data_IF_775680181125
#
_entry.id   IF_775680181125
#
_cell.length_a   1.000
_cell.length_b   1.000
_cell.length_c   1.000
_cell.angle_alpha   90.00
_cell.angle_beta   90.00
_cell.angle_gamma   90.00
#
_symmetry.space_group_name_H-M   'P 1'
#
loop_
_entity.id
_entity.type
_entity.pdbx_description
1 polymer ?
#
# COMPACT_ATOMS: atom_id res chain seq x y z
N UNK A 1 14.55 -12.18 -10.31
CA UNK A 1 14.99 -12.22 -11.13
C UNK A 1 14.82 -13.81 -12.07
N UNK A 2 13.43 -13.03 -13.40
CA UNK A 2 13.04 -13.78 -14.24
C UNK A 2 14.19 -14.59 -14.68
N UNK A 3 14.36 -15.66 -15.04
CA UNK A 3 15.06 -16.26 -15.97
C UNK A 3 14.91 -15.72 -17.10
N UNK A 4 16.27 -15.64 -17.98
CA UNK A 4 16.20 -15.33 -19.78
C UNK A 4 15.99 -17.00 -20.20
N UNK A 5 14.96 -16.89 -20.48
CA UNK A 5 14.59 -18.10 -21.25
C UNK A 5 13.35 -19.25 -21.42
N UNK A 6 12.27 -19.06 -20.54
CA UNK A 6 11.17 -19.51 -20.22
C UNK A 6 10.03 -18.63 -21.58
N UNK A 7 9.67 -19.57 -22.59
CA UNK A 7 8.62 -19.31 -23.37
C UNK A 7 7.59 -19.43 -23.52
N UNK A 8 6.90 -19.41 -21.90
CA UNK A 8 5.62 -19.10 -21.44
C UNK A 8 5.62 -18.50 -20.18
N UNK A 9 4.68 -17.75 -19.46
CA UNK A 9 4.43 -16.81 -18.01
C UNK A 9 5.10 -17.79 -16.95
N UNK A 10 5.68 -17.13 -16.19
CA UNK A 10 5.83 -17.80 -14.67
C UNK A 10 5.17 -16.65 -14.03
N UNK A 11 4.33 -17.85 -13.49
CA UNK A 11 3.46 -17.75 -12.44
C UNK A 11 4.10 -18.09 -10.98
N UNK A 12 3.78 -17.36 -10.17
CA UNK A 12 4.03 -17.86 -8.33
C UNK A 12 3.09 -17.11 -7.49
N UNK A 13 3.12 -17.82 -6.08
CA UNK A 13 2.49 -17.65 -5.04
C UNK A 13 2.96 -17.75 -4.20
N UNK A 14 3.00 -16.42 -3.07
CA UNK A 14 4.14 -16.54 -2.11
C UNK A 14 2.99 -16.16 -1.19
N UNK A 15 3.25 -17.12 0.13
CA UNK A 15 2.64 -16.33 1.65
C UNK A 15 3.90 -15.39 2.06
N UNK A 16 3.05 -14.34 2.98
CA UNK A 16 3.75 -13.58 4.01
C UNK A 16 3.06 -13.63 4.97
N UNK A 17 3.82 -12.80 6.55
CA UNK A 17 3.40 -12.80 7.37
C UNK A 17 3.73 -11.62 8.55
N UNK A 18 4.20 -10.64 7.44
CA UNK A 18 4.36 -9.40 7.65
C UNK A 18 4.37 -8.13 6.61
N UNK A 19 4.00 -7.39 6.83
CA UNK A 19 3.47 -6.28 6.01
C UNK A 19 4.57 -4.82 6.61
N UNK A 20 5.21 -4.20 5.91
CA UNK A 20 6.03 -2.87 5.81
C UNK A 20 5.70 -2.05 4.98
N UNK A 21 4.94 -1.27 5.23
CA UNK A 21 4.29 -0.24 3.43
C UNK A 21 4.73 1.23 4.64
N UNK A 22 3.98 2.24 3.54
CA UNK A 22 4.86 3.75 3.38
C UNK A 22 3.56 4.55 3.19
N UNK A 23 2.65 5.04 3.45
CA UNK A 23 1.49 5.87 3.20
C UNK A 23 1.53 6.99 2.83
N UNK A 24 1.54 7.99 2.03
CA UNK A 24 1.52 9.11 2.45
C UNK A 24 0.11 9.76 2.33
N UNK A 25 -0.30 9.54 3.22
CA UNK A 25 -1.59 9.77 3.92
C UNK A 25 -2.14 11.25 4.74
N UNK A 26 -2.60 11.60 5.01
CA UNK A 26 -3.10 12.61 5.93
C UNK A 26 -4.72 13.02 6.65
N UNK A 27 -4.89 12.69 7.42
CA UNK A 27 -6.29 12.80 8.18
C UNK A 27 -6.21 14.30 8.70
N UNK A 28 -7.72 14.79 8.87
CA UNK A 28 -7.59 15.97 9.30
C UNK A 28 -7.99 15.29 11.07
N UNK A 29 -7.61 16.09 11.78
CA UNK A 29 -7.76 16.17 13.70
C UNK A 29 -6.17 15.68 13.75
N UNK A 30 -6.19 14.73 14.75
CA UNK A 30 -4.34 14.41 15.21
C UNK A 30 -3.82 14.11 14.37
N UNK A 31 -4.42 13.08 13.50
CA UNK A 31 -2.97 12.76 12.42
C UNK A 31 -2.90 12.73 10.93
N UNK A 32 -1.87 13.72 11.23
CA UNK A 32 -1.54 14.64 10.04
C UNK A 32 -0.06 14.08 10.04
N UNK A 33 0.09 13.49 8.65
CA UNK A 33 2.00 13.21 7.85
C UNK A 33 2.10 11.86 7.37
N UNK A 34 3.07 11.24 6.86
CA UNK A 34 3.02 10.35 6.07
C UNK A 34 3.24 8.60 7.32
N UNK A 35 2.71 8.02 6.63
CA UNK A 35 2.20 6.84 7.52
C UNK A 35 3.41 5.95 7.27
N UNK A 36 3.93 5.62 7.99
CA UNK A 36 4.80 3.87 8.14
C UNK A 36 3.62 3.02 8.57
N UNK A 37 3.09 2.19 8.13
CA UNK A 37 2.62 0.77 8.78
C UNK A 37 3.73 -0.08 8.78
N UNK A 38 3.34 -1.06 9.66
CA UNK A 38 4.07 -2.06 10.17
C UNK A 38 3.08 -3.13 10.45
N UNK A 39 2.83 -4.19 10.23
CA UNK A 39 1.88 -5.42 10.51
C UNK A 39 2.55 -6.62 10.38
N UNK A 40 1.69 -7.22 11.08
CA UNK A 40 1.81 -8.79 11.39
C UNK A 40 0.54 -9.57 11.08
N UNK A 41 0.53 -10.79 10.64
CA UNK A 41 -0.63 -10.89 9.72
C UNK A 41 -0.71 -12.02 8.52
N UNK A 42 -1.76 -12.19 7.94
CA UNK A 42 -1.70 -13.28 6.65
C UNK A 42 -1.69 -12.45 5.30
N UNK A 43 -1.04 -12.49 4.43
CA UNK A 43 -0.92 -12.12 3.27
C UNK A 43 -0.48 -13.30 2.11
N UNK A 44 -1.25 -13.25 0.60
CA UNK A 44 -0.87 -14.01 -0.17
C UNK A 44 -0.64 -13.01 -1.29
N UNK A 45 0.23 -13.12 -2.07
CA UNK A 45 0.44 -12.52 -3.08
C UNK A 45 0.64 -13.37 -4.23
N UNK A 46 0.13 -12.84 -5.41
CA UNK A 46 0.34 -13.50 -6.82
C UNK A 46 1.26 -12.89 -7.99
N UNK A 47 2.03 -13.60 -8.69
CA UNK A 47 2.55 -12.74 -9.66
C UNK A 47 2.33 -13.54 -10.95
N UNK A 48 2.28 -13.19 -12.04
CA UNK A 48 1.94 -14.14 -13.69
C UNK A 48 3.05 -13.20 -14.66
N UNK A 49 4.09 -13.34 -15.43
CA UNK A 49 4.96 -11.76 -16.16
C UNK A 49 5.05 -13.46 -17.40
N UNK A 50 5.20 -12.50 -18.21
CA UNK A 50 6.16 -12.63 -19.48
C UNK A 50 6.69 -11.53 -20.05
N UNK A 51 7.36 -12.05 -21.76
CA UNK A 51 7.65 -11.17 -22.17
C UNK A 51 6.69 -9.53 -22.93
N UNK A 52 5.34 -10.09 -22.77
CA UNK A 52 4.37 -9.05 -23.22
C UNK A 52 4.20 -8.27 -22.00
N UNK A 53 4.65 -8.38 -20.47
CA UNK A 53 4.10 -7.79 -19.48
C UNK A 53 3.82 -8.64 -18.56
N UNK A 54 3.03 -7.79 -17.10
CA UNK A 54 2.99 -8.58 -16.03
C UNK A 54 1.86 -8.31 -15.30
N UNK A 55 1.72 -9.01 -14.28
CA UNK A 55 0.10 -8.62 -13.41
C UNK A 55 0.73 -9.42 -12.02
N UNK A 56 0.55 -8.57 -11.32
CA UNK A 56 0.98 -8.75 -9.21
C UNK A 56 -0.70 -8.34 -8.72
N UNK A 57 -0.53 -9.37 -7.73
CA UNK A 57 -1.37 -8.79 -6.49
C UNK A 57 -1.38 -8.93 -5.34
N UNK A 58 -1.57 -8.29 -4.56
CA UNK A 58 -1.43 -9.01 -2.77
C UNK A 58 -2.72 -8.18 -2.22
N UNK A 59 -2.98 -9.45 -1.29
CA UNK A 59 -3.92 -9.15 -0.24
C UNK A 59 -2.99 -9.30 0.98
N UNK A 60 -3.10 -8.43 2.26
CA UNK A 60 -2.63 -8.71 3.37
C UNK A 60 -4.23 -8.63 4.36
N UNK A 61 -3.87 -9.22 5.38
CA UNK A 61 -4.57 -8.97 6.59
C UNK A 61 -4.35 -9.33 8.24
N UNK A 62 -4.38 -8.78 8.98
CA UNK A 62 -3.45 -8.53 10.11
C UNK A 62 -3.58 -7.51 11.15
N UNK A 63 -2.80 -7.06 12.16
CA UNK A 63 -2.75 -6.46 13.35
C UNK A 63 -1.21 -5.79 12.86
N UNK A 64 -1.63 -4.44 13.12
CA UNK A 64 0.16 -3.78 12.96
C UNK A 64 -0.14 -2.22 13.65
N UNK A 65 1.28 -1.27 13.76
CA UNK A 65 0.92 0.43 13.98
C UNK A 65 1.16 1.18 12.78
N UNK A 66 0.66 1.73 12.57
CA UNK A 66 0.31 3.05 11.97
C UNK A 66 1.45 4.29 12.57
N UNK A 67 1.99 5.25 12.52
CA UNK A 67 3.13 6.07 12.88
C UNK A 67 3.25 7.28 11.87
N UNK A 68 2.72 8.21 12.31
CA UNK A 68 2.94 9.45 12.26
C UNK A 68 4.02 10.05 11.43
N UNK A 69 4.58 10.77 10.75
CA UNK A 69 5.68 11.37 10.33
C UNK A 69 5.26 13.08 10.02
N UNK A 70 5.65 13.96 10.77
CA UNK A 70 5.62 15.31 10.45
C UNK A 70 6.77 15.56 9.55
N UNK A 71 6.45 16.25 8.51
CA UNK A 71 8.21 16.82 7.67
C UNK A 71 8.39 18.55 8.40
N UNK A 72 9.62 18.09 8.63
CA UNK A 72 10.65 19.18 9.52
C UNK A 72 11.98 19.49 8.68
N UNK A 73 12.46 20.44 8.48
CA UNK A 73 14.08 21.08 8.13
C UNK A 73 15.10 20.34 8.79
N UNK A 74 14.61 19.56 10.07
CA UNK A 74 16.08 19.16 10.11
C UNK A 74 15.79 17.07 10.09
N UNK A 75 15.02 17.02 9.19
CA UNK A 75 14.19 15.13 9.08
C UNK A 75 12.59 15.22 9.93
N UNK A 76 12.39 14.08 9.84
CA UNK A 76 10.74 13.92 9.96
C UNK A 76 10.34 13.63 11.28
N UNK A 77 9.51 14.37 12.24
CA UNK A 77 9.39 14.17 13.32
C UNK A 77 8.58 12.90 13.65
N UNK A 78 8.73 11.86 14.51
CA UNK A 78 7.90 11.01 14.38
C UNK A 78 6.57 11.46 15.47
N UNK A 79 5.30 11.25 15.18
CA UNK A 79 4.30 11.84 16.03
C UNK A 79 3.67 10.40 16.66
N UNK A 80 2.44 10.47 16.78
CA UNK A 80 1.29 9.59 17.24
C UNK A 80 1.88 7.83 16.53
N UNK A 81 1.20 7.56 17.79
CA UNK A 81 1.29 5.96 17.23
C UNK A 81 -0.22 5.23 17.44
N UNK A 82 -0.94 4.69 16.60
CA UNK A 82 -2.58 3.57 16.35
C UNK A 82 -1.24 2.73 16.52
N UNK A 83 -2.26 1.67 17.07
CA UNK A 83 -2.50 0.07 17.18
C UNK A 83 -3.62 -0.05 16.47
N UNK A 84 -3.79 -1.63 15.67
CA UNK A 84 -4.89 -1.81 15.39
C UNK A 84 -4.99 -2.99 13.71
N UNK A 85 -6.04 -3.15 13.27
CA UNK A 85 -6.77 -4.50 12.74
C UNK A 85 -6.29 -3.20 11.22
N UNK A 86 -5.13 -4.25 10.25
CA UNK A 86 -5.00 -3.59 8.77
C UNK A 86 -5.65 -4.71 7.98
N UNK A 87 -5.70 -4.05 6.95
CA UNK A 87 -5.99 -4.91 5.37
C UNK A 87 -5.77 -4.08 4.38
N UNK A 88 -4.95 -4.69 3.36
CA UNK A 88 -4.61 -4.30 2.15
C UNK A 88 -4.96 -4.80 1.25
N UNK A 89 -5.02 -4.39 0.18
CA UNK A 89 -4.98 -5.01 -1.32
C UNK A 89 -4.46 -4.07 -2.43
N UNK A 90 -3.58 -4.48 -2.70
CA UNK A 90 -2.37 -4.22 -4.26
C UNK A 90 -2.54 -5.04 -5.37
N UNK A 91 -2.28 -4.16 -6.37
CA UNK A 91 -2.55 -4.71 -7.96
C UNK A 91 -1.21 -3.86 -8.55
N UNK A 92 -0.78 -4.01 -9.48
CA UNK A 92 -0.34 -3.69 -10.52
C UNK A 92 -0.46 -4.87 -11.77
N UNK A 93 -0.51 -3.94 -13.25
CA UNK A 93 -0.43 -4.55 -14.22
C UNK A 93 0.20 -3.95 -15.11
N UNK A 94 0.91 -4.41 -16.35
CA UNK A 94 1.43 -4.03 -17.86
C UNK A 94 1.37 -5.28 -19.08
N UNK A 95 1.30 -4.76 -20.14
CA UNK A 95 0.51 -5.18 -21.15
C UNK A 95 1.47 -4.85 -22.45
N UNK A 96 2.49 -3.88 -22.18
CA UNK A 96 3.36 -3.06 -23.10
C UNK A 96 2.31 -2.11 -24.07
N UNK A 97 0.98 -1.90 -23.71
CA UNK A 97 0.10 -1.32 -24.16
C UNK A 97 -0.23 0.01 -22.60
N UNK A 98 -0.21 -0.86 -21.79
CA UNK A 98 -0.46 0.21 -20.66
C UNK A 98 0.18 -0.44 -19.49
N UNK A 99 0.35 0.61 -18.58
CA UNK A 99 0.78 0.45 -17.11
C UNK A 99 0.02 0.80 -16.25
N UNK A 100 -0.47 0.04 -15.46
CA UNK A 100 -1.06 0.05 -13.95
C UNK A 100 -0.41 0.21 -13.20
N UNK A 101 0.75 1.35 -12.76
CA UNK A 101 1.86 0.84 -12.00
C UNK A 101 1.19 0.75 -10.81
N UNK A 102 0.05 1.13 -9.89
CA UNK A 102 -0.33 0.91 -8.50
C UNK A 102 -2.34 1.36 -8.80
N UNK A 103 -2.84 0.12 -8.04
CA UNK A 103 -3.90 0.19 -7.64
C UNK A 103 -4.03 -0.21 -6.57
N UNK A 104 -4.44 0.38 -5.58
CA UNK A 104 -4.59 0.00 -3.96
C UNK A 104 -5.82 0.40 -2.91
N UNK A 105 -6.22 -0.59 -2.30
CA UNK A 105 -6.70 0.07 -1.25
C UNK A 105 -6.11 -0.58 0.03
N UNK A 106 -6.41 0.22 1.04
CA UNK A 106 -5.76 0.51 2.25
C UNK A 106 -6.88 0.69 3.63
N UNK A 107 -7.05 0.04 4.80
CA UNK A 107 -8.06 0.04 5.72
C UNK A 107 -7.12 -0.35 7.21
N UNK A 108 -7.45 0.88 7.76
CA UNK A 108 -6.91 0.64 9.16
C UNK A 108 -7.65 0.99 10.34
N UNK A 109 -8.20 0.14 11.49
CA UNK A 109 -9.31 0.29 12.38
C UNK A 109 -8.15 0.54 13.62
N UNK A 110 -7.99 1.25 14.30
CA UNK A 110 -7.22 1.00 16.01
C UNK A 110 -7.56 2.17 16.59
N UNK A 111 -6.42 2.32 17.64
CA UNK A 111 -6.71 3.20 19.05
C UNK A 111 -5.07 3.80 19.51
N UNK A 112 -5.15 4.98 19.57
CA UNK A 112 -3.64 5.74 20.19
C UNK A 112 -2.90 4.93 21.12
N UNK A 113 -1.83 4.31 21.02
CA UNK A 113 -0.73 3.35 21.86
C UNK A 113 -0.80 4.36 23.43
N UNK A 114 -0.48 5.77 23.28
CA UNK A 114 -0.28 6.44 24.28
C UNK A 114 -1.80 6.98 25.19
N UNK A 115 -2.73 7.22 24.40
CA UNK A 115 -4.10 7.81 24.80
C UNK A 115 -5.12 6.95 24.06
N UNK A 116 -5.54 5.17 24.73
CA UNK A 116 -6.65 4.85 23.78
C UNK A 116 -7.98 5.28 23.59
N UNK A 117 -8.54 6.44 24.25
CA UNK A 117 -9.73 7.32 24.21
C UNK A 117 -9.73 7.44 22.58
N UNK A 118 -8.14 7.87 21.70
CA UNK A 118 -8.04 8.20 20.75
C UNK A 118 -8.55 6.89 19.58
N UNK A 119 -9.42 7.08 18.77
CA UNK A 119 -9.45 6.26 17.95
C UNK A 119 -8.82 6.75 16.33
N UNK A 120 -8.34 6.02 15.33
CA UNK A 120 -8.63 6.23 13.88
C UNK A 120 -8.85 4.86 13.02
N UNK A 121 -9.75 5.28 12.26
CA UNK A 121 -10.03 4.76 11.18
C UNK A 121 -10.12 5.05 10.05
N UNK A 122 -9.25 4.09 9.09
CA UNK A 122 -8.76 5.34 7.89
C UNK A 122 -9.10 4.08 6.66
N UNK A 123 -9.53 4.76 5.82
CA UNK A 123 -9.65 4.29 3.91
C UNK A 123 -9.21 4.74 3.23
N UNK A 124 -7.95 4.03 2.78
CA UNK A 124 -7.50 4.94 1.58
C UNK A 124 -7.58 4.02 0.25
N UNK A 125 -8.36 4.79 -1.17
CA UNK A 125 -7.92 3.88 -2.28
C UNK A 125 -6.96 4.95 -3.46
N UNK A 126 -6.44 4.16 -3.74
CA UNK A 126 -5.36 4.75 -5.08
C UNK A 126 -5.36 4.14 -6.58
N UNK A 127 -5.28 5.15 -7.60
CA UNK A 127 -5.40 4.04 -8.89
C UNK A 127 -4.78 5.20 -9.85
N UNK A 128 -3.64 4.73 -10.48
CA UNK A 128 -2.46 5.55 -11.40
C UNK A 128 -2.61 4.56 -13.12
N UNK A 129 -3.13 5.20 -14.15
CA UNK A 129 -2.38 4.54 -15.18
C UNK A 129 -1.85 5.44 -15.99
N UNK A 130 -1.36 4.81 -17.01
CA UNK A 130 -0.49 5.19 -17.59
C UNK A 130 -0.10 4.48 -18.97
N UNK A 131 -0.28 5.61 -20.20
CA UNK A 131 -0.54 5.33 -21.48
C UNK A 131 0.82 5.01 -22.15
N UNK A 132 1.30 4.37 -23.20
CA UNK A 132 2.49 4.23 -23.90
C UNK A 132 3.51 5.31 -23.83
N UNK A 133 2.43 6.21 -24.43
CA UNK A 133 3.90 7.45 -24.52
C UNK A 133 3.67 8.32 -23.01
N UNK A 134 3.59 7.68 -21.93
CA UNK A 134 3.93 8.19 -20.54
C UNK A 134 3.11 8.93 -19.70
N UNK A 135 2.09 9.07 -20.63
CA UNK A 135 0.41 10.19 -20.61
C UNK A 135 -0.31 9.27 -19.60
N UNK A 136 -0.36 9.85 -18.04
CA UNK A 136 -1.48 9.31 -16.95
C UNK A 136 -2.68 10.01 -17.59
N UNK A 137 -3.35 8.62 -17.63
CA UNK A 137 -4.84 8.90 -18.26
C UNK A 137 -6.11 8.67 -16.80
N UNK A 138 -5.71 8.22 -15.85
CA UNK A 138 -6.06 8.09 -14.42
C UNK A 138 -5.13 8.62 -13.52
N UNK A 139 -5.40 9.08 -12.69
CA UNK A 139 -4.69 9.60 -11.43
C UNK A 139 -5.82 9.75 -10.12
N UNK A 140 -5.53 8.91 -9.17
CA UNK A 140 -6.86 8.94 -7.62
C UNK A 140 -6.29 8.66 -6.80
N UNK A 141 -6.52 9.76 -6.14
CA UNK A 141 -5.81 8.95 -4.57
C UNK A 141 -6.70 9.88 -3.69
N UNK A 142 -7.66 8.95 -2.92
CA UNK A 142 -8.73 9.60 -2.15
C UNK A 142 -8.32 8.93 -0.30
N UNK A 143 -8.53 9.25 0.43
CA UNK A 143 -8.53 9.28 2.04
C UNK A 143 -9.35 9.53 2.62
N UNK A 144 -10.30 8.84 3.00
CA UNK A 144 -11.36 8.54 4.16
C UNK A 144 -10.69 8.51 5.65
N UNK A 145 -11.13 9.58 6.35
CA UNK A 145 -10.53 9.23 7.87
C UNK A 145 -12.04 9.20 9.18
N UNK A 146 -11.69 8.75 10.05
CA UNK A 146 -12.19 9.09 11.35
C UNK A 146 -12.30 8.85 12.65
#
# INVERSE_FOLDING_TARGET
MIPAGAAGAQTFTQHINTLADNIPATCAGPFTGATLVNATGNGVQHFTGNKTGFWFTATFEGQGTIQQFTPSPNGPVAGAVYQGHVQEWIGTEDNLKTLIPFHATFNFNGTNVADPSQALSMHIETQTTINPDGTVTVNRFTVSCR
#
